data_IF_933894955561
#
_entry.id   IF_933894955561
#
_cell.length_a   1.000
_cell.length_b   1.000
_cell.length_c   1.000
_cell.angle_alpha   90.00
_cell.angle_beta   90.00
_cell.angle_gamma   90.00
#
_symmetry.space_group_name_H-M   'P 1'
#
loop_
_entity.id
_entity.type
_entity.pdbx_description
1 polymer ?
#
# COMPACT_ATOMS: atom_id res chain seq x y z
N UNK A 1 -37.32 52.35 -2.95
CA UNK A 1 -37.00 50.62 -2.30
C UNK A 1 -35.59 50.43 -2.67
N UNK A 2 -35.02 50.23 -1.42
CA UNK A 2 -33.78 49.81 -1.27
C UNK A 2 -33.81 48.29 -1.21
N UNK A 3 -33.28 47.62 -2.15
CA UNK A 3 -32.85 46.09 -2.28
C UNK A 3 -31.38 45.50 -1.59
N UNK A 4 -31.59 45.53 -0.27
CA UNK A 4 -30.61 44.62 0.13
C UNK A 4 -30.39 43.32 -0.47
N UNK A 5 -29.02 43.20 -1.27
CA UNK A 5 -28.32 41.80 -1.30
C UNK A 5 -27.74 41.58 -0.26
N UNK A 6 -28.17 40.50 0.38
CA UNK A 6 -27.08 40.14 1.21
C UNK A 6 -26.73 38.23 0.60
N UNK A 7 -25.20 38.79 0.24
CA UNK A 7 -24.83 38.10 -0.13
C UNK A 7 -23.98 36.74 1.23
N UNK A 8 -24.71 35.72 1.20
CA UNK A 8 -24.60 34.43 1.34
C UNK A 8 -23.06 33.61 1.17
N UNK A 9 -22.24 34.40 2.06
CA UNK A 9 -20.66 33.53 2.03
C UNK A 9 -21.21 32.27 2.38
N UNK A 10 -21.20 31.31 1.39
CA UNK A 10 -21.43 29.93 1.78
C UNK A 10 -19.64 29.02 2.06
N UNK A 11 -19.26 29.38 3.37
CA UNK A 11 -18.26 28.44 3.97
C UNK A 11 -18.63 27.06 3.30
N UNK A 12 -17.45 26.69 2.47
CA UNK A 12 -16.98 25.95 2.53
C UNK A 12 -16.52 24.80 3.38
N UNK A 13 -17.53 23.97 3.73
CA UNK A 13 -17.22 23.02 4.51
C UNK A 13 -15.82 22.24 4.59
N UNK A 14 -14.76 22.27 5.25
CA UNK A 14 -13.21 21.82 4.82
C UNK A 14 -13.80 20.59 5.26
N UNK A 15 -13.41 19.24 4.88
CA UNK A 15 -13.34 18.47 4.96
C UNK A 15 -13.14 18.27 6.37
N UNK A 16 -13.77 16.54 6.83
CA UNK A 16 -13.39 16.15 8.56
C UNK A 16 -12.03 16.13 8.69
N UNK A 17 -10.89 16.25 9.40
CA UNK A 17 -9.71 16.18 10.06
C UNK A 17 -9.97 14.52 9.97
N UNK A 18 -8.62 13.64 9.21
CA UNK A 18 -8.35 12.49 9.18
C UNK A 18 -7.24 11.99 10.45
N UNK A 19 -6.38 12.94 10.45
CA UNK A 19 -5.35 12.77 11.21
C UNK A 19 -4.56 13.90 11.42
N UNK A 20 -3.26 14.00 11.78
CA UNK A 20 -2.28 14.87 12.70
C UNK A 20 -0.66 14.25 12.00
N UNK A 21 0.04 15.40 11.47
CA UNK A 21 1.63 15.01 11.58
C UNK A 21 2.10 14.82 12.41
N UNK A 22 2.60 14.10 13.49
CA UNK A 22 2.92 13.68 14.63
C UNK A 22 4.73 14.01 15.01
N UNK A 23 5.38 14.02 12.97
CA UNK A 23 6.45 14.20 13.23
C UNK A 23 7.16 14.86 11.71
N UNK A 24 7.87 16.19 11.51
CA UNK A 24 8.00 16.36 9.96
C UNK A 24 9.82 16.48 10.43
N UNK A 25 10.34 15.90 9.43
CA UNK A 25 11.91 16.46 9.26
C UNK A 25 11.84 16.61 7.37
N UNK A 26 12.21 17.80 7.34
CA UNK A 26 12.45 18.56 6.36
C UNK A 26 11.29 19.26 5.85
N UNK A 27 11.80 19.40 3.93
CA UNK A 27 10.52 19.88 3.76
C UNK A 27 9.30 19.14 3.41
N UNK A 28 8.16 19.04 3.80
CA UNK A 28 6.44 18.37 3.76
C UNK A 28 5.74 19.72 2.83
N UNK A 29 4.92 18.99 2.52
CA UNK A 29 4.22 19.96 1.22
C UNK A 29 2.83 19.37 1.54
N UNK A 30 1.70 19.92 1.58
CA UNK A 30 0.48 19.88 1.34
C UNK A 30 -0.65 20.42 0.29
N UNK A 31 -1.05 19.99 -0.40
CA UNK A 31 -2.26 20.16 -1.38
C UNK A 31 -3.32 19.89 -0.82
N UNK A 32 -4.60 20.97 -0.58
CA UNK A 32 -5.72 21.01 -0.54
C UNK A 32 -6.72 20.37 -1.00
N UNK A 33 -7.81 19.66 -0.80
CA UNK A 33 -9.43 19.38 -1.76
C UNK A 33 -9.25 20.48 -2.55
N UNK A 34 -9.09 21.84 -2.11
CA UNK A 34 -9.75 23.34 -2.42
C UNK A 34 -8.22 23.51 -3.32
N UNK A 35 -7.15 23.20 -3.96
CA UNK A 35 -6.47 23.55 -4.76
C UNK A 35 -5.40 24.08 -3.32
N UNK A 36 -5.77 24.71 -2.18
CA UNK A 36 -4.45 25.39 -1.61
C UNK A 36 -3.76 24.28 -1.22
N UNK A 37 -2.05 25.47 -1.37
CA UNK A 37 -0.73 24.57 -0.93
C UNK A 37 -0.53 25.23 0.34
N UNK A 38 0.07 24.45 1.21
CA UNK A 38 1.01 24.74 2.67
C UNK A 38 2.42 23.44 2.66
N UNK A 39 3.07 24.19 3.85
CA UNK A 39 3.78 23.36 4.48
C UNK A 39 3.61 22.54 5.97
N UNK A 40 3.73 21.81 5.95
CA UNK A 40 3.43 21.00 6.91
C UNK A 40 4.83 21.28 7.86
N UNK A 41 4.54 20.85 9.23
CA UNK A 41 5.01 20.66 10.42
C UNK A 41 4.47 20.04 11.91
N UNK A 42 5.03 19.52 12.46
CA UNK A 42 4.61 18.69 13.28
C UNK A 42 3.17 19.63 14.04
N UNK A 43 2.30 18.60 14.40
CA UNK A 43 0.69 19.24 14.61
C UNK A 43 -0.01 19.58 13.26
N UNK A 44 0.32 19.65 12.23
CA UNK A 44 -0.42 20.19 10.73
C UNK A 44 -1.25 18.85 11.15
N UNK A 45 -2.60 19.62 10.54
CA UNK A 45 -3.91 18.70 10.22
C UNK A 45 -3.86 18.16 8.81
N UNK A 46 -4.09 16.88 8.61
CA UNK A 46 -4.12 16.55 7.55
C UNK A 46 -5.95 15.68 7.59
N UNK A 47 -6.52 15.77 5.82
CA UNK A 47 -7.77 15.83 5.81
C UNK A 47 -7.87 14.95 4.54
N UNK A 48 -9.18 14.29 4.71
CA UNK A 48 -9.47 13.69 3.20
C UNK A 48 -9.47 14.85 2.05
N UNK A 49 -8.59 13.64 0.90
CA UNK A 49 -8.57 14.59 -0.31
C UNK A 49 -7.55 15.48 -0.10
N UNK A 50 -6.35 15.47 0.36
CA UNK A 50 -4.98 16.22 0.84
C UNK A 50 -4.22 15.26 -0.02
N UNK A 51 -3.39 16.22 -0.82
CA UNK A 51 -2.05 15.33 -1.11
C UNK A 51 -0.97 15.90 -0.94
N UNK A 52 -0.44 14.64 0.21
CA UNK A 52 1.36 15.31 0.74
C UNK A 52 2.56 14.62 -0.23
N UNK A 53 3.51 15.75 -0.17
CA UNK A 53 4.54 15.33 -0.84
C UNK A 53 5.64 15.69 0.30
N UNK A 54 6.37 14.61 0.36
CA UNK A 54 8.20 14.82 0.84
C UNK A 54 8.76 15.17 -0.44
N UNK A 55 9.75 16.04 0.03
CA UNK A 55 10.97 16.61 -0.85
C UNK A 55 12.18 15.07 -0.69
N UNK A 56 13.23 15.13 -1.20
CA UNK A 56 14.47 14.70 -1.27
C UNK A 56 14.90 14.69 0.54
N UNK A 57 15.02 13.42 1.11
CA UNK A 57 15.76 13.40 2.41
C UNK A 57 14.63 14.49 3.57
N UNK A 58 13.76 14.51 2.95
CA UNK A 58 12.24 14.59 4.21
C UNK A 58 11.60 13.59 4.46
N UNK A 59 10.97 13.28 5.59
CA UNK A 59 10.30 12.67 6.18
C UNK A 59 8.84 13.03 6.70
N UNK A 60 7.95 12.27 6.92
CA UNK A 60 6.61 12.91 7.98
C UNK A 60 6.38 11.46 8.02
N UNK A 61 5.71 11.77 9.94
CA UNK A 61 5.00 10.57 10.23
C UNK A 61 3.51 10.98 10.74
N UNK A 62 2.40 10.57 10.12
CA UNK A 62 1.56 10.82 10.50
C UNK A 62 0.49 10.36 11.15
N UNK A 63 -0.57 10.34 11.73
CA UNK A 63 -1.50 10.15 12.70
C UNK A 63 -2.51 10.21 12.79
N UNK A 64 -3.51 8.70 12.19
CA UNK A 64 -4.68 9.03 11.66
C UNK A 64 -6.04 8.62 12.77
N UNK A 65 -6.83 9.25 13.08
CA UNK A 65 -7.93 9.27 14.44
C UNK A 65 -8.26 7.95 14.64
N UNK A 66 -8.22 7.09 13.93
CA UNK A 66 -8.10 5.35 14.23
C UNK A 66 -6.54 5.11 14.93
N UNK A 67 -5.63 5.58 15.13
CA UNK A 67 -4.55 5.33 15.94
C UNK A 67 -4.05 4.55 14.53
N UNK A 68 -4.04 4.66 13.92
CA UNK A 68 -2.79 4.14 12.07
C UNK A 68 -2.04 5.62 12.39
N UNK A 69 -0.58 4.32 12.16
CA UNK A 69 0.45 5.61 11.61
C UNK A 69 0.60 5.35 10.05
N UNK A 70 0.92 6.77 9.16
CA UNK A 70 1.78 6.89 7.82
C UNK A 70 2.95 7.09 8.06
N UNK A 71 4.31 6.53 7.74
CA UNK A 71 5.13 7.09 7.38
C UNK A 71 5.94 7.20 6.04
N UNK A 72 5.65 8.61 5.72
CA UNK A 72 6.28 9.06 4.28
C UNK A 72 7.45 9.05 4.05
N UNK A 73 8.35 8.16 3.12
CA UNK A 73 9.51 8.37 3.32
C UNK A 73 10.14 9.47 1.99
N UNK A 74 11.23 9.93 1.65
CA UNK A 74 11.55 10.72 1.17
C UNK A 74 11.02 10.86 -0.45
N UNK A 75 10.65 11.93 -1.22
CA UNK A 75 10.68 11.39 -2.25
C UNK A 75 8.94 11.15 -2.82
N UNK A 76 7.90 10.93 -1.42
CA UNK A 76 6.77 10.04 -1.59
C UNK A 76 5.69 11.51 -1.78
N UNK A 77 4.84 11.00 -3.23
CA UNK A 77 3.45 11.78 -3.40
C UNK A 77 2.67 10.52 -3.02
N UNK A 78 1.69 11.52 -1.94
CA UNK A 78 0.37 10.19 -1.18
C UNK A 78 -0.82 11.38 -0.99
N UNK A 79 -2.08 10.54 -1.04
CA UNK A 79 -2.82 11.08 -1.16
C UNK A 79 -4.14 10.21 -0.26
N UNK A 80 -4.76 10.68 0.66
CA UNK A 80 -5.66 10.19 1.52
C UNK A 80 -7.12 10.63 0.57
N UNK A 81 -7.96 9.59 -0.13
CA UNK A 81 -8.49 9.57 -1.21
C UNK A 81 -9.71 9.90 -0.62
N UNK A 82 -10.04 8.69 0.97
CA UNK A 82 -11.07 8.96 1.50
C UNK A 82 -11.06 8.02 2.78
N UNK A 83 -11.64 8.95 3.98
CA UNK A 83 -10.98 8.36 5.48
C UNK A 83 -12.85 9.00 6.26
N UNK A 84 -12.90 7.79 6.78
CA UNK A 84 -14.51 7.62 7.44
C UNK A 84 -13.91 7.03 8.53
N UNK A 85 -14.23 7.35 9.66
CA UNK A 85 -13.72 6.80 11.00
C UNK A 85 -14.65 6.95 12.10
N UNK A 86 -16.06 6.15 12.26
CA UNK A 86 -16.99 6.36 13.22
C UNK A 86 -16.64 5.62 14.59
N UNK A 87 -16.14 5.61 15.61
CA UNK A 87 -16.12 5.32 16.94
C UNK A 87 -17.19 4.23 17.44
N UNK A 88 -18.38 5.02 17.51
CA UNK A 88 -19.88 4.28 17.66
C UNK A 88 -20.55 3.55 16.49
N UNK A 89 -19.68 3.39 15.03
CA UNK A 89 -20.65 2.75 13.93
C UNK A 89 -19.39 2.29 12.79
N UNK A 90 -19.03 1.35 13.48
CA UNK A 90 -17.38 0.73 13.16
C UNK A 90 -18.26 0.27 11.48
N UNK A 91 -19.43 -0.02 10.99
CA UNK A 91 -19.92 -0.27 9.49
C UNK A 91 -20.23 0.76 8.93
N UNK A 92 -19.30 2.30 9.02
CA UNK A 92 -19.47 2.97 8.07
C UNK A 92 -17.94 3.76 8.01
N UNK A 93 -17.09 2.82 8.76
CA UNK A 93 -15.54 2.78 8.60
C UNK A 93 -15.01 2.76 7.00
N UNK A 94 -14.40 3.22 6.65
CA UNK A 94 -13.63 3.23 5.67
C UNK A 94 -12.31 4.10 5.28
N UNK A 95 -11.00 3.51 4.99
CA UNK A 95 -9.87 4.14 4.44
C UNK A 95 -9.29 4.15 3.25
N UNK A 96 -9.21 4.80 2.13
CA UNK A 96 -8.52 5.16 0.67
C UNK A 96 -7.34 6.22 0.77
N UNK A 97 -6.15 5.20 0.78
CA UNK A 97 -4.80 5.78 0.82
C UNK A 97 -4.64 5.63 -1.14
N UNK A 98 -4.13 6.49 -1.62
CA UNK A 98 -3.20 6.50 -3.18
C UNK A 98 -1.76 6.78 -2.39
N UNK A 99 -0.97 6.11 -3.02
CA UNK A 99 0.51 6.06 -3.14
C UNK A 99 0.66 6.46 -4.64
N UNK A 100 1.57 7.50 -4.97
CA UNK A 100 1.65 8.40 -6.43
C UNK A 100 2.91 7.98 -7.04
N UNK A 101 3.87 8.35 -5.62
CA UNK A 101 4.95 8.04 -6.02
C UNK A 101 6.24 7.89 -4.58
N UNK A 102 6.86 6.93 -4.66
CA UNK A 102 8.18 7.10 -3.58
C UNK A 102 7.72 5.86 -2.52
N UNK A 103 7.60 5.79 -1.22
CA UNK A 103 7.53 4.86 -0.30
C UNK A 103 6.70 5.38 1.09
N UNK A 104 6.04 4.22 1.11
CA UNK A 104 4.98 4.68 2.49
C UNK A 104 4.89 3.34 3.90
N UNK A 105 5.21 3.44 4.84
CA UNK A 105 5.30 2.42 6.23
C UNK A 105 3.68 2.97 6.45
N UNK A 106 3.33 2.17 6.58
CA UNK A 106 1.59 1.79 7.35
C UNK A 106 2.13 0.78 8.41
N UNK A 107 1.50 1.28 9.51
CA UNK A 107 0.99 0.41 10.90
C UNK A 107 -0.88 0.60 11.03
N UNK A 108 -1.77 -0.29 11.01
CA UNK A 108 -3.14 0.01 10.74
C UNK A 108 -3.62 -0.16 12.21
N UNK A 109 -4.26 1.44 12.28
CA UNK A 109 -5.41 1.45 13.41
C UNK A 109 -6.39 0.77 13.85
N UNK A 110 -7.19 0.94 14.78
CA UNK A 110 -8.20 0.44 15.29
C UNK A 110 -9.79 -0.10 13.66
N UNK A 111 -9.38 0.95 12.93
CA UNK A 111 -10.12 0.93 11.89
C UNK A 111 -9.87 -0.53 10.98
N UNK A 112 -8.73 -0.51 11.11
CA UNK A 112 -8.15 -2.08 9.59
C UNK A 112 -8.11 -2.86 10.90
N UNK A 113 -8.07 -3.21 12.21
CA UNK A 113 -8.56 -4.32 13.36
C UNK A 113 -9.93 -4.67 13.21
N UNK A 114 -10.50 -3.71 12.89
CA UNK A 114 -12.62 -3.86 13.40
C UNK A 114 -13.05 -4.44 11.72
N UNK A 115 -12.58 -3.40 11.22
CA UNK A 115 -13.02 -3.52 9.35
C UNK A 115 -11.69 -3.76 8.84
N UNK A 116 -11.36 -5.13 8.14
CA UNK A 116 -10.17 -4.98 7.70
C UNK A 116 -10.02 -4.55 5.76
N UNK A 117 -11.52 -5.53 5.26
CA UNK A 117 -11.86 -5.15 3.60
C UNK A 117 -12.00 -3.53 3.40
N UNK A 118 -11.80 -2.68 4.82
CA UNK A 118 -12.18 -0.82 5.12
C UNK A 118 -11.08 -0.39 4.92
N UNK A 119 -9.78 -1.10 4.79
CA UNK A 119 -8.57 -0.15 4.62
C UNK A 119 -7.78 -0.68 3.05
N UNK A 120 -7.62 -0.01 2.69
CA UNK A 120 -7.43 -0.16 1.26
C UNK A 120 -6.02 0.80 1.02
N UNK A 121 -4.80 0.62 0.23
CA UNK A 121 -3.48 1.48 -0.55
C UNK A 121 -3.62 1.39 -1.99
N UNK A 122 -4.09 2.38 -2.85
CA UNK A 122 -4.11 2.07 -4.51
C UNK A 122 -2.67 2.88 -4.69
N UNK A 123 -2.01 2.29 -5.73
CA UNK A 123 -0.93 2.29 -6.30
C UNK A 123 -1.24 2.53 -8.18
N UNK A 124 -1.95 3.14 -8.26
CA UNK A 124 -2.32 3.28 -9.89
C UNK A 124 -2.75 2.04 -10.27
N UNK A 125 -2.09 0.84 -10.30
CA UNK A 125 -2.86 -0.27 -10.78
C UNK A 125 -3.05 -1.28 -10.08
N UNK A 126 -2.35 -1.19 -8.67
CA UNK A 126 -2.79 -2.12 -8.03
C UNK A 126 -3.20 -1.64 -6.65
N UNK A 127 -3.97 -2.45 -5.70
CA UNK A 127 -5.16 -2.13 -4.78
C UNK A 127 -4.70 -3.50 -3.75
N UNK A 128 -3.47 -3.12 -2.76
CA UNK A 128 -3.88 -3.54 -1.22
C UNK A 128 -4.86 -3.43 -0.19
N UNK A 129 -5.42 -4.76 0.22
CA UNK A 129 -6.01 -4.75 1.05
C UNK A 129 -5.99 -5.57 2.12
N UNK A 130 -5.76 -4.27 3.09
CA UNK A 130 -4.55 -4.86 4.66
C UNK A 130 -6.05 -5.36 6.08
N UNK A 131 -5.11 -6.28 6.87
CA UNK A 131 -6.14 -6.84 8.24
C UNK A 131 -5.02 -6.45 9.10
N UNK A 132 -4.79 -5.91 9.85
CA UNK A 132 -4.02 -5.35 11.14
C UNK A 132 -2.37 -5.65 10.91
N UNK A 133 -1.89 -4.62 10.90
CA UNK A 133 -0.47 -5.12 10.52
C UNK A 133 0.86 -3.99 10.33
N UNK A 134 2.08 -3.93 9.96
CA UNK A 134 3.18 -3.05 9.74
C UNK A 134 3.40 -3.47 8.83
N UNK A 135 3.75 -2.55 7.62
CA UNK A 135 4.41 -3.06 6.12
C UNK A 135 4.50 -1.54 5.52
N UNK A 136 5.56 -2.04 4.15
CA UNK A 136 5.88 -0.73 3.67
C UNK A 136 4.95 -1.52 2.06
N UNK A 137 5.14 0.33 1.38
CA UNK A 137 4.79 -0.42 0.12
C UNK A 137 5.69 1.08 -0.38
N UNK A 138 6.14 0.24 -1.48
CA UNK A 138 7.15 1.69 -2.48
C UNK A 138 6.53 1.50 -3.76
N UNK A 139 6.43 2.27 -4.54
CA UNK A 139 6.71 2.59 -5.97
C UNK A 139 8.17 2.42 -6.23
N UNK A 140 8.62 1.66 -7.53
CA UNK A 140 9.81 1.80 -7.61
C UNK A 140 9.71 2.45 -8.95
N UNK A 141 10.66 3.17 -8.84
CA UNK A 141 11.08 4.13 -10.49
C UNK A 141 12.37 3.44 -10.47
N UNK A 142 13.50 4.06 -11.09
CA UNK A 142 14.99 3.46 -11.27
C UNK A 142 16.00 2.93 -10.70
N UNK A 143 15.69 3.00 -9.71
CA UNK A 143 16.42 2.50 -8.10
C UNK A 143 16.04 1.45 -7.85
N UNK A 144 15.13 0.46 -7.72
CA UNK A 144 14.60 -0.51 -8.17
C UNK A 144 15.25 -1.41 -9.30
N UNK A 145 15.92 -1.12 -9.82
CA UNK A 145 16.27 -1.96 -11.22
C UNK A 145 17.82 -2.40 -10.67
N UNK A 146 18.86 -1.67 -9.69
CA UNK A 146 19.86 -2.22 -9.03
C UNK A 146 19.77 -3.29 -8.26
N UNK A 147 18.52 -3.06 -7.46
CA UNK A 147 18.34 -4.48 -6.11
C UNK A 147 17.80 -5.46 -7.02
N UNK A 148 17.37 -5.29 -8.47
CA UNK A 148 17.02 -6.77 -9.39
C UNK A 148 18.25 -7.06 -10.06
N UNK A 149 19.16 -6.77 -10.26
CA UNK A 149 20.33 -6.71 -10.76
C UNK A 149 20.97 -7.96 -10.16
N UNK A 150 21.15 -8.02 -8.90
CA UNK A 150 21.54 -9.25 -7.90
C UNK A 150 20.58 -10.25 -7.66
N UNK A 151 19.63 -10.57 -8.55
CA UNK A 151 18.12 -12.01 -8.81
C UNK A 151 19.05 -12.66 -9.16
N UNK A 152 19.60 -13.98 -9.41
CA UNK A 152 20.00 -15.04 -9.47
C UNK A 152 19.51 -15.47 -10.80
N UNK A 153 20.06 -15.42 -12.06
CA UNK A 153 19.65 -16.11 -13.49
C UNK A 153 19.22 -17.51 -12.81
N UNK A 154 18.49 -17.96 -12.09
CA UNK A 154 18.10 -19.48 -12.31
C UNK A 154 17.02 -19.46 -13.65
N UNK A 155 17.57 -21.21 -14.15
CA UNK A 155 16.54 -21.55 -15.41
C UNK A 155 15.30 -21.39 -14.95
N UNK A 156 14.80 -20.70 -15.31
CA UNK A 156 13.11 -20.57 -14.96
C UNK A 156 12.34 -21.40 -16.05
N UNK A 157 11.81 -22.85 -15.44
CA UNK A 157 11.25 -23.46 -15.91
C UNK A 157 9.75 -23.13 -16.19
N UNK A 158 8.98 -23.05 -17.58
CA UNK A 158 8.02 -22.39 -17.54
C UNK A 158 6.48 -23.66 -16.99
N UNK A 159 6.36 -22.98 -15.79
CA UNK A 159 4.92 -23.87 -15.39
C UNK A 159 4.03 -22.85 -15.72
N UNK A 160 2.57 -23.82 -16.47
CA UNK A 160 1.44 -22.80 -16.79
C UNK A 160 1.05 -21.95 -15.73
N UNK A 161 0.59 -20.75 -16.03
CA UNK A 161 -0.83 -20.41 -14.77
C UNK A 161 -0.07 -20.02 -13.74
N UNK A 162 1.00 -19.52 -13.52
CA UNK A 162 1.98 -19.06 -12.27
C UNK A 162 1.84 -17.72 -12.56
N UNK A 163 1.73 -17.08 -11.44
CA UNK A 163 2.04 -15.47 -11.81
C UNK A 163 3.21 -14.90 -10.75
N UNK A 164 3.73 -15.67 -10.16
CA UNK A 164 4.75 -15.33 -9.45
C UNK A 164 5.63 -16.34 -9.15
N UNK A 165 6.79 -16.21 -8.43
CA UNK A 165 7.90 -17.48 -7.96
C UNK A 165 8.75 -17.03 -6.69
N UNK A 166 8.53 -17.85 -5.49
CA UNK A 166 9.13 -17.33 -4.89
C UNK A 166 10.72 -17.31 -5.28
N UNK A 167 11.64 -16.61 -4.51
CA UNK A 167 13.18 -16.88 -5.17
C UNK A 167 13.93 -16.97 -3.92
N UNK A 168 13.48 -16.51 -2.77
CA UNK A 168 14.41 -16.75 -1.23
C UNK A 168 13.28 -17.14 -0.63
N UNK A 169 13.68 -18.21 0.53
CA UNK A 169 12.75 -18.57 1.24
C UNK A 169 13.68 -18.96 2.69
N UNK A 170 13.31 -18.00 3.94
CA UNK A 170 14.11 -18.97 5.02
C UNK A 170 13.28 -18.95 5.78
N UNK A 171 12.95 -20.07 6.57
CA UNK A 171 12.15 -21.26 7.68
C UNK A 171 11.24 -21.51 6.46
N UNK A 172 9.96 -22.12 7.37
CA UNK A 172 8.71 -22.45 6.71
C UNK A 172 7.91 -21.25 5.64
N UNK A 173 7.80 -21.28 4.55
CA UNK A 173 6.58 -20.78 3.88
C UNK A 173 5.72 -21.93 3.38
N UNK A 174 4.49 -21.88 3.19
CA UNK A 174 3.72 -22.94 2.85
C UNK A 174 2.52 -21.96 2.22
N UNK A 175 1.66 -22.86 1.22
CA UNK A 175 0.28 -22.33 0.42
C UNK A 175 -0.19 -22.78 1.79
N UNK A 176 -1.56 -22.56 1.84
CA UNK A 176 -2.33 -23.04 2.83
C UNK A 176 -3.95 -22.74 2.09
N UNK A 177 -4.03 -22.84 0.63
CA UNK A 177 -4.82 -23.04 -0.50
C UNK A 177 -4.64 -23.73 -1.29
N UNK A 178 -5.41 -24.12 -2.25
CA UNK A 178 -5.49 -24.89 -3.49
C UNK A 178 -4.44 -26.15 -3.83
N UNK A 179 -3.85 -26.72 -4.80
CA UNK A 179 -3.62 -28.17 -5.44
C UNK A 179 -2.47 -28.60 -4.21
N UNK A 180 -2.00 -27.14 -3.93
CA UNK A 180 -0.36 -27.43 -3.01
C UNK A 180 -0.42 -27.27 -1.79
N UNK A 181 -1.54 -27.37 -1.22
CA UNK A 181 -1.70 -26.56 0.31
C UNK A 181 -0.96 -27.77 1.13
N UNK A 182 -0.30 -27.07 2.36
CA UNK A 182 0.66 -27.37 3.23
C UNK A 182 1.81 -28.31 3.19
N UNK A 183 2.13 -27.74 1.39
CA UNK A 183 3.36 -28.48 1.22
C UNK A 183 4.45 -26.99 1.22
N UNK A 184 5.64 -27.02 2.11
CA UNK A 184 6.78 -26.14 2.06
C UNK A 184 7.59 -25.63 0.57
N UNK A 185 7.08 -24.20 0.15
CA UNK A 185 7.98 -23.90 -0.66
C UNK A 185 9.63 -23.37 -0.57
N UNK A 186 10.06 -23.92 -1.61
CA UNK A 186 11.26 -23.88 -1.62
C UNK A 186 11.53 -22.49 -2.86
N UNK A 187 12.93 -22.35 -2.98
CA UNK A 187 13.30 -21.26 -3.97
C UNK A 187 13.20 -21.91 -5.51
N UNK A 188 12.32 -21.00 -6.14
CA UNK A 188 11.94 -21.47 -7.63
C UNK A 188 10.55 -21.65 -7.74
N UNK A 189 10.13 -22.24 -6.50
CA UNK A 189 8.34 -22.85 -6.65
C UNK A 189 7.79 -21.83 -6.70
N UNK A 190 6.75 -22.25 -8.21
CA UNK A 190 5.45 -21.44 -8.38
C UNK A 190 4.50 -20.91 -7.64
N UNK A 191 3.84 -19.03 -7.34
CA UNK A 191 2.81 -19.27 -6.96
C UNK A 191 1.77 -18.82 -7.34
N UNK A 192 0.58 -18.92 -7.35
CA UNK A 192 -0.79 -18.65 -8.49
C UNK A 192 -1.78 -17.78 -7.83
N UNK A 193 -2.62 -17.37 -8.58
CA UNK A 193 -3.63 -16.36 -8.56
C UNK A 193 -4.30 -17.53 -7.34
N UNK A 194 -5.31 -16.85 -6.24
CA UNK A 194 -6.07 -17.25 -5.35
C UNK A 194 -4.97 -18.35 -4.41
N UNK A 195 -3.49 -18.63 -4.38
CA UNK A 195 -2.78 -18.75 -3.12
C UNK A 195 -3.13 -17.76 -1.70
N UNK A 196 -3.00 -18.84 -0.99
CA UNK A 196 -2.96 -18.05 0.40
C UNK A 196 -1.52 -18.67 1.20
N UNK A 197 -0.24 -17.90 1.02
CA UNK A 197 0.79 -18.02 1.34
C UNK A 197 0.65 -17.34 3.15
N UNK A 198 1.28 -18.56 4.13
CA UNK A 198 1.81 -18.01 5.41
C UNK A 198 3.33 -18.28 5.42
N UNK A 199 3.65 -17.65 6.44
CA UNK A 199 5.26 -18.00 7.21
C UNK A 199 5.00 -18.00 8.20
N UNK A 200 5.87 -19.28 8.81
CA UNK A 200 6.38 -19.50 10.37
C UNK A 200 6.88 -18.25 11.00
N UNK A 201 7.37 -18.61 11.99
CA UNK A 201 8.32 -18.04 13.14
C UNK A 201 9.61 -18.07 12.57
N UNK A 202 10.04 -16.99 12.59
CA UNK A 202 11.60 -16.69 11.86
C UNK A 202 11.52 -17.16 10.50
N UNK A 203 10.57 -17.03 9.76
CA UNK A 203 10.38 -17.52 8.53
C UNK A 203 10.14 -16.02 7.83
N UNK A 204 10.55 -15.92 6.35
CA UNK A 204 10.35 -14.71 5.35
C UNK A 204 10.51 -15.59 4.09
N UNK A 205 9.53 -15.44 2.81
CA UNK A 205 9.54 -15.65 1.70
C UNK A 205 9.76 -14.15 0.75
N UNK A 206 10.43 -14.17 0.01
CA UNK A 206 10.73 -13.55 -1.40
C UNK A 206 9.71 -13.91 -2.75
N UNK A 207 8.68 -13.08 -2.91
CA UNK A 207 7.92 -13.32 -4.01
C UNK A 207 8.48 -12.61 -5.48
N UNK A 208 8.64 -13.25 -6.56
CA UNK A 208 8.55 -12.18 -7.67
C UNK A 208 7.90 -12.30 -8.87
N UNK A 209 6.90 -11.41 -8.84
CA UNK A 209 5.21 -11.57 -10.04
C UNK A 209 6.25 -11.50 -11.51
N UNK A 210 5.17 -11.95 -12.37
CA UNK A 210 5.61 -12.02 -13.60
C UNK A 210 5.94 -9.98 -14.49
N UNK A 211 5.30 -9.06 -13.85
CA UNK A 211 5.34 -7.86 -14.29
C UNK A 211 6.14 -7.66 -13.00
N UNK A 212 7.51 -7.73 -12.71
CA UNK A 212 8.54 -7.48 -11.83
C UNK A 212 8.29 -7.22 -10.87
N UNK A 213 6.94 -6.85 -9.92
CA UNK A 213 6.72 -6.97 -8.63
C UNK A 213 7.14 -7.47 -7.81
N UNK A 214 7.68 -6.71 -6.79
CA UNK A 214 8.56 -8.39 -5.70
C UNK A 214 7.59 -7.93 -4.37
N UNK A 215 7.64 -8.71 -3.62
CA UNK A 215 6.68 -8.98 -2.37
C UNK A 215 7.88 -9.90 -1.33
N UNK A 216 7.91 -9.60 -0.45
CA UNK A 216 8.70 -9.97 0.99
C UNK A 216 7.65 -10.09 1.66
N UNK A 217 7.91 -11.10 2.34
CA UNK A 217 6.73 -12.06 3.37
C UNK A 217 7.55 -11.39 4.69
N UNK A 218 7.56 -10.90 5.46
CA UNK A 218 8.12 -11.05 7.20
C UNK A 218 7.53 -12.60 7.70
N UNK A 219 7.61 -12.46 8.77
CA UNK A 219 7.21 -13.52 9.80
C UNK A 219 6.02 -13.78 10.30
N UNK A 220 5.31 -14.87 10.57
CA UNK A 220 3.58 -15.04 10.88
C UNK A 220 3.00 -14.29 9.75
N UNK A 221 3.12 -14.18 8.86
CA UNK A 221 2.07 -13.48 7.73
C UNK A 221 1.96 -14.58 7.01
N UNK A 222 0.21 -13.81 6.77
CA UNK A 222 -0.93 -14.65 5.89
C UNK A 222 -1.40 -13.76 4.98
N UNK A 223 -0.94 -13.78 3.27
CA UNK A 223 -0.72 -13.10 2.51
C UNK A 223 -1.90 -13.58 1.40
N UNK A 224 -2.42 -13.47 0.81
CA UNK A 224 -3.39 -13.65 -0.58
C UNK A 224 -3.05 -13.32 -1.73
N UNK A 225 -3.06 -13.98 -3.09
CA UNK A 225 -2.97 -13.18 -4.28
C UNK A 225 -4.55 -13.49 -4.60
N UNK A 226 -5.57 -12.42 -4.57
CA UNK A 226 -6.61 -12.52 -5.01
C UNK A 226 -6.66 -12.10 -6.43
N UNK A 227 -6.13 -11.34 -7.27
CA UNK A 227 -6.36 -11.46 -8.80
C UNK A 227 -4.56 -11.11 -9.12
N UNK A 228 -4.86 -11.58 -10.16
CA UNK A 228 -3.45 -11.26 -11.08
C UNK A 228 -3.41 -11.62 -12.20
N UNK A 229 -3.77 -10.08 -13.48
CA UNK A 229 -3.85 -9.95 -14.42
C UNK A 229 -2.58 -9.58 -14.82
N UNK A 230 -1.80 -10.17 -15.71
CA UNK A 230 -0.82 -9.22 -16.47
C UNK A 230 -0.27 -9.85 -17.76
N UNK A 231 -0.27 -8.67 -18.71
CA UNK A 231 0.13 -8.82 -20.43
C UNK A 231 1.50 -8.33 -20.89
N UNK A 232 2.35 -8.75 -20.69
CA UNK A 232 3.24 -8.12 -21.20
C UNK A 232 3.17 -6.99 -22.16
N UNK A 233 2.74 -7.08 -23.69
CA UNK A 233 2.79 -6.17 -24.37
C UNK A 233 1.65 -4.73 -24.39
N UNK A 234 1.02 -5.24 -22.94
CA UNK A 234 -0.33 -4.16 -22.31
C UNK A 234 -0.29 -4.29 -21.25
N UNK A 235 0.93 -3.73 -20.33
CA UNK A 235 0.65 -3.57 -19.08
C UNK A 235 -0.15 -2.67 -18.10
N UNK A 236 -0.67 -1.83 -19.01
CA UNK A 236 -1.62 -0.79 -18.68
C UNK A 236 -3.11 -1.41 -18.38
N UNK A 237 -2.83 -2.78 -18.99
CA UNK A 237 -4.18 -3.50 -19.03
C UNK A 237 -4.24 -4.74 -17.54
N UNK A 238 -3.03 -4.64 -17.15
CA UNK A 238 -2.88 -5.70 -15.80
C UNK A 238 -3.74 -4.73 -14.55
N UNK A 239 -4.21 -6.04 -13.92
CA UNK A 239 -4.88 -6.01 -12.40
C UNK A 239 -4.00 -6.65 -11.51
N UNK A 240 -3.92 -6.10 -10.43
CA UNK A 240 -3.56 -6.79 -9.73
C UNK A 240 -3.94 -6.46 -7.82
N UNK A 241 -4.70 -7.53 -7.37
CA UNK A 241 -5.21 -7.49 -5.86
C UNK A 241 -4.46 -8.82 -4.97
N UNK A 242 -3.55 -7.79 -4.28
CA UNK A 242 -3.22 -8.46 -2.88
C UNK A 242 -4.10 -8.01 -1.74
N UNK A 243 -4.13 -9.40 -0.87
CA UNK A 243 -4.65 -9.35 0.83
C UNK A 243 -3.63 -9.77 1.53
N UNK A 244 -3.47 -8.53 2.74
CA UNK A 244 -2.62 -9.30 3.81
C UNK A 244 -3.27 -9.53 5.02
N UNK A 245 -3.54 -10.89 5.50
CA UNK A 245 -4.98 -11.17 6.23
C UNK A 245 -3.90 -10.69 7.79
N UNK A 246 -3.09 -11.47 7.46
CA UNK A 246 -2.41 -11.49 9.25
C UNK A 246 -0.51 -11.20 8.92
N UNK A 247 0.43 -10.37 9.42
CA UNK A 247 1.26 -10.59 9.81
C UNK A 247 2.23 -8.83 9.00
N UNK A 248 3.57 -8.92 8.53
CA UNK A 248 3.76 -8.22 7.48
C UNK A 248 4.33 -8.18 6.32
N UNK A 249 4.25 -7.38 5.30
CA UNK A 249 5.02 -7.46 4.30
C UNK A 249 5.63 -5.99 3.75
N UNK A 250 6.37 -6.41 2.99
CA UNK A 250 6.93 -5.54 1.85
C UNK A 250 7.04 -5.26 0.64
N UNK A 251 6.32 -4.31 -0.33
CA UNK A 251 6.25 -4.50 -1.96
C UNK A 251 6.98 -3.76 -2.24
N UNK A 252 7.73 -3.87 -3.74
CA UNK A 252 8.35 -3.18 -4.55
C UNK A 252 6.97 -3.20 -5.79
N UNK A 253 6.97 -2.40 -6.32
CA UNK A 253 5.59 -2.37 -7.79
C UNK A 253 6.68 -2.56 -8.81
N UNK A 254 5.90 -3.52 -9.75
CA UNK A 254 6.18 -3.90 -11.19
C UNK A 254 5.91 -3.16 -12.60
N UNK A 255 6.23 -3.95 -12.96
CA UNK A 255 5.54 -2.70 -14.76
C UNK A 255 4.24 -2.39 -14.59
N UNK A 256 2.79 -2.96 -13.99
CA UNK A 256 1.71 -2.77 -13.78
C UNK A 256 1.97 -1.23 -13.61
N UNK A 257 2.01 -1.04 -12.21
CA UNK A 257 2.37 -0.01 -11.61
C UNK A 257 3.12 1.20 -12.77
N UNK A 258 4.00 0.73 -13.79
CA UNK A 258 4.44 2.23 -14.03
C UNK A 258 3.85 2.30 -15.57
N UNK A 259 2.75 1.53 -15.82
CA UNK A 259 2.38 1.41 -17.34
C UNK A 259 1.23 2.68 -16.80
N UNK A 260 0.56 3.21 -15.70
CA UNK A 260 -0.67 3.96 -15.65
C UNK A 260 -0.19 4.40 -14.55
#
# INVERSE_FOLDING_TARGET
SLFLFTIANGALAQAPEAGRATSVSGVVSVQRADGTMGIMARGSAVRAGDLLATQPESRAVIELRDGAKLTLRPGTEFRIEGYRYAESRPAEDSTILRLLKGGLRTITGLLGQRRPGAFSINTGTATIGIRGTDFITRICEDDCARESKSAVTSRISRTPGYVARIIAVQGQVVPVSGPRALRALASGDPVYAEDILETGKQAFGVLVFQDGTRVVLQEQTRFAVEKYKYEPNRPEQGNVVFRLLRGGLRTLTGLIAKAN
#
